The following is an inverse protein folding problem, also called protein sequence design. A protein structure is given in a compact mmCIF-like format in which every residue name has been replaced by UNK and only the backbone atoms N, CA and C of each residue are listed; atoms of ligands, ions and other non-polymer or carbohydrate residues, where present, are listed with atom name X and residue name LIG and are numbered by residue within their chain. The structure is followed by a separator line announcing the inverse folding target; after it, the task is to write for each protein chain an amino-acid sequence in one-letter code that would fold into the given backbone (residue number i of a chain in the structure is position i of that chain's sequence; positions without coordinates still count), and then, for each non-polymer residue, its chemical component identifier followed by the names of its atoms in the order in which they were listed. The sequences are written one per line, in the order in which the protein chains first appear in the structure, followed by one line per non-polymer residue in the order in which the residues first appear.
data_IF_898786678683
#
_entry.id   IF_898786678683
#
_cell.length_a   1.000
_cell.length_b   1.000
_cell.length_c   1.000
_cell.angle_alpha   90.00
_cell.angle_beta   90.00
_cell.angle_gamma   90.00
#
_symmetry.space_group_name_H-M   'P 1'
#
loop_
_entity.id
_entity.type
_entity.pdbx_description
1 polymer ?
#
# COMPACT_ATOMS: atom_id res chain seq x y z
N UNK A 1 -25.12 -30.85 -9.40
CA UNK A 1 -25.15 -30.47 -10.57
C UNK A 1 -24.97 -28.82 -9.94
N UNK A 2 -24.21 -27.75 -9.79
CA UNK A 2 -22.78 -27.99 -10.34
C UNK A 2 -21.42 -27.61 -8.88
N UNK A 3 -21.21 -27.55 -7.91
CA UNK A 3 -20.31 -27.32 -7.43
C UNK A 3 -19.39 -27.20 -7.49
N UNK A 4 -18.68 -27.82 -8.89
CA UNK A 4 -17.46 -27.68 -8.78
C UNK A 4 -17.62 -26.54 -10.00
N UNK A 5 -18.64 -26.25 -10.66
CA UNK A 5 -18.62 -25.65 -11.93
C UNK A 5 -18.58 -24.24 -11.25
N UNK A 6 -19.41 -23.97 -10.48
CA UNK A 6 -19.36 -22.84 -9.97
C UNK A 6 -17.55 -22.64 -8.96
N UNK A 7 -17.08 -23.42 -8.66
CA UNK A 7 -16.23 -23.32 -7.77
C UNK A 7 -14.70 -22.93 -8.96
N UNK A 8 -14.74 -23.22 -9.96
CA UNK A 8 -14.25 -22.64 -11.40
C UNK A 8 -14.64 -21.80 -11.78
N UNK A 9 -15.76 -20.93 -11.60
CA UNK A 9 -16.43 -19.43 -11.83
C UNK A 9 -15.31 -19.23 -11.28
N UNK A 10 -15.49 -18.90 -9.90
CA UNK A 10 -15.29 -17.85 -8.83
C UNK A 10 -13.99 -17.85 -8.93
N UNK A 11 -12.88 -19.30 -9.26
CA UNK A 11 -11.50 -19.23 -9.10
C UNK A 11 -10.60 -18.61 -10.86
N UNK A 12 -11.73 -18.45 -11.88
CA UNK A 12 -11.42 -18.00 -13.09
C UNK A 12 -11.80 -15.68 -12.77
N UNK A 13 -12.32 -15.83 -11.99
CA UNK A 13 -13.02 -14.41 -11.55
C UNK A 13 -12.23 -13.54 -11.03
N UNK A 14 -11.94 -14.61 -10.04
CA UNK A 14 -10.97 -14.30 -8.75
C UNK A 14 -9.69 -14.28 -9.81
N UNK A 15 -9.05 -14.98 -10.76
CA UNK A 15 -7.79 -14.77 -11.35
C UNK A 15 -7.71 -13.65 -12.14
N UNK A 16 -8.92 -13.32 -13.17
CA UNK A 16 -8.80 -11.99 -14.08
C UNK A 16 -8.90 -10.58 -13.58
N UNK A 17 -9.21 -10.85 -11.77
CA UNK A 17 -9.55 -9.53 -11.31
C UNK A 17 -8.10 -9.21 -10.80
N UNK A 18 -7.23 -10.42 -10.14
CA UNK A 18 -5.93 -10.43 -9.69
C UNK A 18 -4.91 -9.92 -11.11
N UNK A 19 -5.15 -10.13 -12.46
CA UNK A 19 -4.47 -10.07 -13.50
C UNK A 19 -4.74 -8.42 -13.63
N UNK A 20 -5.90 -7.99 -13.60
CA UNK A 20 -6.18 -6.63 -13.75
C UNK A 20 -5.82 -5.72 -12.77
N UNK A 21 -5.99 -6.25 -11.85
CA UNK A 21 -5.16 -5.39 -10.66
C UNK A 21 -3.55 -5.12 -10.90
N UNK A 22 -3.05 -6.49 -10.93
CA UNK A 22 -1.54 -6.64 -11.38
C UNK A 22 -1.17 -5.26 -12.15
N UNK A 23 -1.65 -5.07 -13.47
CA UNK A 23 -1.87 -4.39 -14.88
C UNK A 23 -2.21 -2.97 -14.13
N UNK A 24 -2.93 -2.59 -13.21
CA UNK A 24 -3.29 -1.26 -12.95
C UNK A 24 -2.30 -0.92 -11.93
N UNK A 25 -1.69 -1.90 -10.95
CA UNK A 25 -0.67 -1.61 -10.44
C UNK A 25 0.56 -1.10 -11.15
N UNK A 26 0.87 -1.77 -12.34
CA UNK A 26 2.17 -1.37 -13.21
C UNK A 26 1.73 -0.05 -14.04
N UNK A 27 0.32 0.24 -14.68
CA UNK A 27 0.20 1.79 -14.88
C UNK A 27 0.12 2.85 -14.13
N UNK A 28 0.06 2.23 -13.00
CA UNK A 28 -0.16 3.34 -11.78
C UNK A 28 1.32 3.57 -11.66
N UNK A 29 2.38 1.94 -11.26
CA UNK A 29 3.91 2.51 -11.25
C UNK A 29 4.52 3.57 -12.42
N UNK A 30 4.17 2.80 -13.57
CA UNK A 30 4.30 3.96 -14.60
C UNK A 30 4.22 5.45 -14.77
N UNK A 31 2.92 6.11 -14.30
CA UNK A 31 2.18 6.84 -14.12
C UNK A 31 2.89 7.96 -13.39
N UNK A 32 3.09 7.41 -12.02
CA UNK A 32 4.11 7.76 -11.18
C UNK A 32 5.99 8.04 -11.00
N UNK A 33 6.19 7.14 -11.75
CA UNK A 33 7.57 7.51 -12.37
C UNK A 33 7.75 8.54 -13.50
N UNK A 34 6.70 8.48 -14.70
CA UNK A 34 6.74 9.49 -15.51
C UNK A 34 6.07 11.09 -15.04
N UNK A 35 5.38 11.16 -14.01
CA UNK A 35 4.86 12.52 -13.17
C UNK A 35 6.37 13.02 -12.34
N UNK A 36 7.30 11.44 -11.10
CA UNK A 36 8.16 11.92 -10.82
C UNK A 36 9.65 12.97 -11.64
N UNK A 37 9.26 12.34 -12.69
CA UNK A 37 10.71 12.62 -13.76
C UNK A 37 10.13 13.90 -14.57
N UNK A 38 8.84 13.83 -14.75
CA UNK A 38 8.51 15.62 -15.02
C UNK A 38 8.85 16.46 -13.81
N UNK A 39 8.27 16.15 -12.74
CA UNK A 39 8.86 17.14 -12.12
C UNK A 39 9.81 17.48 -11.48
N UNK A 40 10.75 16.52 -11.69
CA UNK A 40 12.29 16.21 -11.66
C UNK A 40 12.76 17.45 -13.34
N UNK A 41 12.14 17.07 -14.46
CA UNK A 41 12.76 18.32 -15.57
C UNK A 41 12.15 19.36 -15.23
N UNK A 42 10.77 19.62 -14.44
CA UNK A 42 10.33 20.93 -14.42
C UNK A 42 11.30 22.18 -13.06
N UNK A 43 12.51 21.26 -13.18
CA UNK A 43 13.70 21.80 -12.58
C UNK A 43 13.43 21.87 -10.46
N UNK A 44 12.23 20.81 -10.18
CA UNK A 44 12.24 20.83 -8.71
C UNK A 44 13.23 19.91 -8.28
N UNK A 45 14.15 19.86 -7.12
CA UNK A 45 14.38 19.00 -6.67
C UNK A 45 13.88 17.63 -5.65
N UNK A 46 14.29 16.60 -5.44
CA UNK A 46 13.90 15.90 -5.17
C UNK A 46 13.81 15.67 -3.96
N UNK A 47 14.41 16.82 -3.22
CA UNK A 47 14.58 17.25 -1.47
C UNK A 47 13.06 18.04 -1.58
N UNK A 48 12.57 19.35 -2.33
CA UNK A 48 11.30 19.54 -2.57
C UNK A 48 10.08 18.54 -2.79
N UNK A 49 10.00 18.03 -3.54
CA UNK A 49 9.20 17.64 -3.60
C UNK A 49 9.06 16.49 -2.67
N UNK A 50 9.91 15.76 -1.94
CA UNK A 50 9.78 15.11 -0.59
C UNK A 50 9.31 15.87 0.30
N UNK A 51 9.33 17.60 0.65
CA UNK A 51 9.39 18.29 1.53
C UNK A 51 7.69 18.75 1.48
N UNK A 52 6.98 18.50 -0.15
CA UNK A 52 5.71 18.63 -0.52
C UNK A 52 5.12 17.10 0.13
N UNK A 53 5.57 16.66 0.64
CA UNK A 53 4.39 15.10 0.88
C UNK A 53 4.47 14.11 -0.12
N UNK A 54 4.78 14.39 -1.44
CA UNK A 54 4.90 13.27 -2.79
C UNK A 54 6.18 12.13 -2.38
N UNK A 55 5.60 11.11 -2.56
CA UNK A 55 6.77 9.87 -2.16
C UNK A 55 7.55 9.96 -3.47
N UNK A 56 8.88 9.37 -3.08
CA UNK A 56 9.64 8.99 -4.51
C UNK A 56 8.70 7.25 -4.80
N UNK A 57 8.57 7.05 -6.05
CA UNK A 57 7.93 5.96 -6.95
C UNK A 57 9.35 4.86 -6.20
N UNK A 58 8.68 3.95 -5.40
CA UNK A 58 9.53 2.56 -5.02
C UNK A 58 9.69 2.78 -3.42
N UNK A 59 9.59 4.02 -2.81
CA UNK A 59 9.70 4.33 -1.18
C UNK A 59 8.37 4.11 -1.08
N UNK A 60 8.31 2.55 -0.59
CA UNK A 60 7.29 2.23 0.92
C UNK A 60 7.27 2.55 1.51
N UNK A 61 5.89 3.15 2.15
CA UNK A 61 5.67 4.11 3.27
C UNK A 61 6.39 3.84 4.16
N UNK A 62 7.34 5.01 5.19
CA UNK A 62 7.86 4.98 6.42
C UNK A 62 7.31 4.47 7.28
N UNK A 63 7.76 3.12 7.56
CA UNK A 63 7.47 2.40 8.16
C UNK A 63 6.75 3.14 9.60
N UNK A 64 5.30 3.15 9.57
CA UNK A 64 4.86 3.84 11.22
C UNK A 64 5.39 2.86 12.27
N UNK A 65 6.13 3.44 13.27
CA UNK A 65 7.38 2.98 13.66
C UNK A 65 6.12 2.54 15.00
N UNK A 66 5.27 1.60 15.11
CA UNK A 66 4.41 1.46 16.09
C UNK A 66 5.10 2.50 17.55
N UNK A 67 4.54 3.19 18.58
CA UNK A 67 4.92 3.74 19.71
C UNK A 67 4.60 2.39 20.71
N UNK A 68 5.09 1.74 21.58
CA UNK A 68 4.87 1.29 22.29
C UNK A 68 3.68 1.81 23.02
N UNK A 69 2.40 1.59 23.07
CA UNK A 69 1.45 1.62 24.00
C UNK A 69 1.97 0.87 25.27
N UNK A 70 2.58 1.82 26.45
CA UNK A 70 2.67 1.24 27.71
C UNK A 70 1.63 0.88 28.03
N UNK A 71 0.84 -0.44 28.27
CA UNK A 71 -0.01 -0.64 28.88
C UNK A 71 0.14 -0.16 30.67
N UNK A 72 -1.03 0.34 31.16
CA UNK A 72 -1.17 0.66 32.75
C UNK A 72 -1.15 -0.49 33.47
N UNK A 73 0.06 -0.95 34.12
CA UNK A 73 0.10 -1.99 35.13
C UNK A 73 -1.04 -1.56 36.07
N UNK A 74 -2.09 -2.54 36.22
CA UNK A 74 -3.02 -2.50 37.18
C UNK A 74 -2.81 -3.66 37.53
N UNK A 75 -2.17 -3.69 38.82
CA UNK A 75 -2.27 -4.70 39.95
C UNK A 75 -1.90 -4.27 41.15
N UNK A 76 -2.02 -4.75 42.56
CA UNK A 76 -3.42 -5.35 42.47
C UNK A 76 -4.31 -4.64 43.97
N UNK A 77 -5.32 -5.43 44.55
CA UNK A 77 -5.65 -5.29 45.60
C UNK A 77 -7.27 -5.99 46.23
N UNK A 78 -7.55 -7.47 46.41
CA UNK A 78 -7.83 -7.65 47.89
C UNK A 78 -8.54 -7.80 48.40
N UNK A 79 -9.26 -8.68 49.03
CA UNK A 79 -10.34 -8.78 49.63
C UNK A 79 -12.42 -8.59 49.56
N UNK A 80 -12.95 -8.93 49.37
CA UNK A 80 -14.00 -9.49 50.76
C UNK A 80 -14.69 -10.84 50.12
#
# INVERSE_FOLDING_TARGET
MDARVEAVRVLADAGNEYDNADQQLKLATLAHEHAWTAALASGWSEKDLRATGVKAPGQSAPKVRKRRTIAPVTTPNTEV
#
